data_IF_051144445190
#
_entry.id   IF_051144445190
#
_cell.length_a   1.000
_cell.length_b   1.000
_cell.length_c   1.000
_cell.angle_alpha   90.00
_cell.angle_beta   90.00
_cell.angle_gamma   90.00
#
_symmetry.space_group_name_H-M   'P 1'
#
loop_
_entity.id
_entity.type
_entity.pdbx_description
1 polymer ?
#
# COMPACT_ATOMS: atom_id res chain seq x y z
N UNK A 1 -9.41 21.42 -9.02
CA UNK A 1 -10.19 19.71 -9.15
C UNK A 1 -10.37 19.57 -10.32
N UNK A 2 -9.96 17.95 -10.12
CA UNK A 2 -9.85 17.14 -11.58
C UNK A 2 -11.51 15.98 -11.36
N UNK A 3 -12.30 16.06 -12.83
CA UNK A 3 -13.51 15.77 -12.74
C UNK A 3 -12.58 14.30 -13.52
N UNK A 4 -13.37 13.14 -12.91
CA UNK A 4 -12.96 11.80 -13.89
C UNK A 4 -14.59 11.51 -14.67
N UNK A 5 -15.05 11.29 -15.94
CA UNK A 5 -16.21 10.43 -16.52
C UNK A 5 -15.78 9.40 -16.41
N UNK A 6 -16.27 8.26 -15.79
CA UNK A 6 -16.43 6.93 -16.54
C UNK A 6 -17.54 6.70 -16.95
N UNK A 7 -17.24 6.13 -18.49
CA UNK A 7 -18.54 6.23 -19.66
C UNK A 7 -18.53 4.69 -19.93
N UNK A 8 -19.59 3.78 -20.05
CA UNK A 8 -19.78 2.64 -20.72
C UNK A 8 -19.79 1.25 -19.52
N UNK A 9 -20.18 1.60 -18.42
CA UNK A 9 -20.22 0.55 -17.19
C UNK A 9 -21.57 0.17 -17.74
N UNK A 10 -21.10 -0.91 -16.96
CA UNK A 10 -22.37 -2.33 -17.25
C UNK A 10 -23.28 -2.14 -16.36
N UNK A 11 -24.57 -2.01 -16.53
CA UNK A 11 -25.70 -2.11 -15.83
C UNK A 11 -25.69 -2.78 -14.38
N UNK A 12 -24.98 -3.72 -14.35
CA UNK A 12 -25.02 -4.53 -13.07
C UNK A 12 -23.94 -4.16 -12.02
N UNK A 13 -22.99 -3.34 -12.50
CA UNK A 13 -21.84 -2.80 -12.11
C UNK A 13 -22.06 -1.53 -11.15
N UNK A 14 -23.02 -0.42 -12.08
CA UNK A 14 -23.71 0.38 -11.55
C UNK A 14 -24.80 0.01 -10.50
N UNK A 15 -25.61 -0.74 -10.55
CA UNK A 15 -26.53 -1.14 -9.49
C UNK A 15 -25.40 -1.58 -8.33
N UNK A 16 -24.83 -2.74 -8.21
CA UNK A 16 -23.77 -2.99 -7.33
C UNK A 16 -22.98 -1.65 -6.56
N UNK A 17 -22.15 -0.86 -7.30
CA UNK A 17 -21.89 0.26 -6.72
C UNK A 17 -23.01 1.46 -6.22
N UNK A 18 -23.85 1.73 -6.60
CA UNK A 18 -25.25 2.55 -6.24
C UNK A 18 -25.81 1.93 -4.92
N UNK A 19 -26.40 0.57 -4.79
CA UNK A 19 -26.32 -0.10 -3.23
C UNK A 19 -25.13 -0.27 -2.26
N UNK A 20 -24.35 -0.36 -2.93
CA UNK A 20 -22.66 -0.19 -1.45
C UNK A 20 -22.80 0.99 -1.40
N UNK A 21 -22.95 2.20 -1.98
CA UNK A 21 -23.30 3.34 -1.44
C UNK A 21 -24.02 4.18 -0.66
N UNK A 22 -25.27 3.38 -0.97
CA UNK A 22 -26.90 3.29 -0.04
C UNK A 22 -26.89 2.89 1.63
N UNK A 23 -25.60 1.74 1.37
CA UNK A 23 -25.76 0.74 2.48
C UNK A 23 -24.65 1.36 3.39
N UNK A 24 -23.65 2.71 2.54
CA UNK A 24 -23.23 3.21 3.84
C UNK A 24 -23.93 5.14 4.01
N UNK A 25 -24.97 4.96 3.74
CA UNK A 25 -25.43 6.13 3.62
C UNK A 25 -24.78 7.37 3.05
N UNK A 26 -24.12 7.05 2.00
CA UNK A 26 -23.49 7.72 1.10
C UNK A 26 -24.31 8.17 -0.23
N UNK A 27 -23.59 9.84 -1.11
CA UNK A 27 -23.85 9.60 -2.43
C UNK A 27 -23.22 8.47 -3.04
N UNK A 28 -23.39 8.13 -4.44
CA UNK A 28 -22.50 7.38 -5.24
C UNK A 28 -20.93 8.24 -5.36
N UNK A 29 -21.08 9.43 -6.21
CA UNK A 29 -20.05 10.19 -5.84
C UNK A 29 -19.28 10.64 -4.19
N UNK A 30 -19.70 10.32 -3.54
CA UNK A 30 -18.74 10.24 -2.60
C UNK A 30 -18.33 9.04 -2.28
N UNK A 31 -19.09 7.97 -2.33
CA UNK A 31 -18.16 6.33 -2.37
C UNK A 31 -17.53 6.60 -3.44
N UNK A 32 -18.06 6.69 -4.44
CA UNK A 32 -16.70 6.33 -5.55
C UNK A 32 -15.19 7.67 -5.27
N UNK A 33 -15.58 8.59 -4.75
CA UNK A 33 -14.34 9.13 -4.63
C UNK A 33 -13.31 8.67 -3.81
N UNK A 34 -13.92 7.97 -2.48
CA UNK A 34 -12.91 7.33 -1.24
C UNK A 34 -12.64 6.04 -1.75
N UNK A 35 -13.39 5.23 -3.02
CA UNK A 35 -12.55 4.27 -3.73
C UNK A 35 -11.63 4.08 -4.36
N UNK A 36 -11.46 5.79 -5.49
CA UNK A 36 -10.54 6.35 -6.02
C UNK A 36 -9.27 6.46 -5.17
N UNK A 37 -9.54 7.15 -3.77
CA UNK A 37 -8.67 7.43 -3.09
C UNK A 37 -7.71 6.29 -2.26
N UNK A 38 -8.43 5.06 -1.92
CA UNK A 38 -7.87 3.70 -1.95
C UNK A 38 -7.19 3.31 -2.60
N UNK A 39 -7.25 3.26 -3.94
CA UNK A 39 -6.48 2.90 -5.09
C UNK A 39 -5.55 3.27 -5.42
N UNK A 40 -6.21 4.98 -5.11
CA UNK A 40 -4.39 5.74 -5.43
C UNK A 40 -3.34 5.27 -4.67
N UNK A 41 -3.59 4.77 -3.07
CA UNK A 41 -2.67 4.91 -1.97
C UNK A 41 -2.21 3.33 -2.02
N UNK A 42 -3.03 2.37 -2.61
CA UNK A 42 -2.83 0.82 -3.26
C UNK A 42 -1.72 1.05 -4.30
N UNK A 43 -2.10 1.86 -5.62
CA UNK A 43 -1.13 1.84 -6.62
C UNK A 43 0.37 2.61 -6.12
N UNK A 44 0.36 3.46 -5.00
CA UNK A 44 1.81 4.25 -4.96
C UNK A 44 2.31 3.20 -3.52
N UNK A 45 1.71 2.44 -2.47
CA UNK A 45 2.63 1.53 -2.36
C UNK A 45 2.85 0.21 -2.99
N UNK A 46 2.17 -0.31 -4.04
CA UNK A 46 2.62 -1.50 -5.31
C UNK A 46 3.75 -0.76 -5.89
N UNK A 47 4.07 1.09 -6.47
CA UNK A 47 4.91 1.58 -7.10
C UNK A 47 6.23 1.36 -5.93
N UNK A 48 6.02 1.57 -5.08
CA UNK A 48 7.56 1.51 -3.70
C UNK A 48 7.96 0.42 -3.82
N UNK A 49 6.85 -0.70 -3.81
CA UNK A 49 7.71 -1.95 -3.57
C UNK A 49 8.30 -2.86 -5.11
N UNK A 50 7.92 -2.08 -6.03
CA UNK A 50 8.08 -2.77 -7.54
C UNK A 50 9.49 -1.32 -7.63
N UNK A 51 9.99 -0.60 -6.75
CA UNK A 51 10.63 0.41 -6.89
C UNK A 51 11.99 -0.40 -6.29
N UNK A 52 11.50 -0.57 -5.20
CA UNK A 52 12.74 -1.39 -4.26
C UNK A 52 13.31 -2.97 -4.60
N UNK A 53 12.00 -3.70 -5.27
CA UNK A 53 12.36 -4.99 -5.96
C UNK A 53 13.59 -4.54 -7.00
N UNK A 54 13.51 -3.85 -8.20
CA UNK A 54 14.07 -3.40 -8.88
C UNK A 54 15.65 -3.06 -8.93
N UNK A 55 15.76 -2.28 -7.70
CA UNK A 55 16.88 -1.39 -6.74
C UNK A 55 17.65 -2.84 -5.86
N UNK A 56 16.78 -4.08 -5.64
CA UNK A 56 17.41 -5.04 -4.84
C UNK A 56 17.78 -5.89 -5.73
N UNK A 57 17.73 -6.13 -7.42
CA UNK A 57 17.48 -7.01 -8.58
C UNK A 57 18.88 -6.06 -9.03
N UNK A 58 19.01 -4.66 -9.05
CA UNK A 58 20.39 -4.01 -9.61
C UNK A 58 21.69 -3.92 -8.71
N UNK A 59 21.63 -4.28 -7.77
CA UNK A 59 22.33 -3.89 -6.19
C UNK A 59 23.23 -5.67 -6.52
N UNK A 60 22.44 -6.76 -7.43
CA UNK A 60 23.72 -7.70 -7.19
C UNK A 60 23.39 -8.54 -5.83
N UNK A 61 22.93 -9.58 -5.88
CA UNK A 61 22.74 -10.59 -4.90
C UNK A 61 24.09 -10.73 -4.68
N UNK A 62 24.68 -10.27 -3.45
CA UNK A 62 25.07 -10.79 -2.23
C UNK A 62 24.29 -11.15 -1.41
N UNK A 63 25.20 -12.61 -1.55
CA UNK A 63 24.98 -14.23 -0.01
C UNK A 63 23.65 -13.11 0.94
N UNK A 64 22.85 -13.19 0.57
CA UNK A 64 21.93 -13.06 1.98
C UNK A 64 22.23 -13.83 2.37
N UNK A 65 23.29 -13.64 3.43
CA UNK A 65 23.11 -15.04 4.49
C UNK A 65 22.77 -14.77 5.50
N UNK A 66 22.23 -15.30 6.76
CA UNK A 66 21.46 -14.67 7.85
C UNK A 66 22.34 -14.32 8.88
N UNK A 67 23.49 -14.61 8.99
CA UNK A 67 24.54 -13.70 9.70
C UNK A 67 24.51 -12.17 8.78
N UNK A 68 24.30 -12.16 8.00
CA UNK A 68 24.32 -10.55 7.10
C UNK A 68 22.80 -9.62 7.82
N UNK A 69 22.12 -10.69 7.95
CA UNK A 69 20.41 -10.11 8.01
C UNK A 69 20.70 -9.62 9.60
N UNK A 70 21.09 -10.43 10.62
CA UNK A 70 21.02 -10.42 12.16
C UNK A 70 22.30 -9.01 12.38
N UNK A 71 23.21 -8.95 11.36
CA UNK A 71 23.93 -7.41 11.69
C UNK A 71 23.51 -6.13 11.42
N UNK A 72 22.51 -6.38 9.86
CA UNK A 72 22.00 -5.39 9.83
C UNK A 72 20.55 -4.99 10.79
N UNK A 73 20.18 -5.98 11.15
CA UNK A 73 18.72 -5.88 12.02
C UNK A 73 19.43 -5.12 13.56
N UNK A 74 20.82 -5.62 14.26
CA UNK A 74 21.37 -5.27 15.49
C UNK A 74 21.92 -4.18 15.12
N UNK A 75 22.50 -3.11 13.77
CA UNK A 75 22.49 -2.19 13.48
C UNK A 75 21.54 -1.13 13.81
N UNK A 76 20.22 -1.39 13.01
CA UNK A 76 18.92 -0.83 12.92
C UNK A 76 18.06 -0.84 14.25
N UNK A 77 18.47 -1.56 15.19
CA UNK A 77 17.79 -2.01 16.83
C UNK A 77 18.45 -0.75 17.56
N UNK A 78 19.58 -1.08 17.49
CA UNK A 78 20.68 -0.32 18.59
C UNK A 78 20.83 -0.93 19.82
N UNK A 79 21.82 -0.88 20.45
CA UNK A 79 21.91 -1.62 21.69
C UNK A 79 20.78 -1.61 22.57
N UNK A 80 20.43 -2.97 23.16
CA UNK A 80 19.15 -3.54 24.08
C UNK A 80 19.61 -2.32 24.89
N UNK A 81 18.58 -1.50 25.74
CA UNK A 81 18.85 -1.06 26.88
C UNK A 81 18.95 -1.76 28.01
N UNK A 82 20.19 -2.38 28.34
CA UNK A 82 20.94 -3.28 29.07
C UNK A 82 19.65 -3.18 30.58
N UNK A 83 19.12 -4.18 31.01
CA UNK A 83 18.18 -4.07 32.22
C UNK A 83 18.93 -3.11 32.95
N UNK A 84 18.35 -2.13 33.67
CA UNK A 84 18.42 -1.40 34.76
C UNK A 84 17.93 -2.25 36.14
N UNK A 85 18.81 -3.07 36.31
CA UNK A 85 18.80 -4.15 37.51
C UNK A 85 19.51 -3.07 38.45
N UNK A 86 18.94 -2.64 39.59
CA UNK A 86 19.40 -1.77 40.27
C UNK A 86 20.44 -0.65 40.49
#
# INVERSE_FOLDING_TARGET
>A
MATIQIRNLREDDYESLRRAAESEGKSLQAYMREQVGTLARRARRKALFDSARESAAESGQGEISRESILADLDAIRGPWPEGSDE
#
